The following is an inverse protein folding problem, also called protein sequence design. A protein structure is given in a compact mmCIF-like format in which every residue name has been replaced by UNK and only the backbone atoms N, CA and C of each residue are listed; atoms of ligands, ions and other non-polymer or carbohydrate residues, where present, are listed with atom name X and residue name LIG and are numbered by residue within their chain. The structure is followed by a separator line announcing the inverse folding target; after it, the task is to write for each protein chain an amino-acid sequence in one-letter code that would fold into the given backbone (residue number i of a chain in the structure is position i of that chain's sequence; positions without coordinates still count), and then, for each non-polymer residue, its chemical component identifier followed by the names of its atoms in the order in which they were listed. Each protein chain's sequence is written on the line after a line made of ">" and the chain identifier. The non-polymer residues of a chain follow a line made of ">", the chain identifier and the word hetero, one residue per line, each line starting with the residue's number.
data_IF_149941497901
#
_entry.id   IF_149941497901
#
_cell.length_a   1.000
_cell.length_b   1.000
_cell.length_c   1.000
_cell.angle_alpha   90.00
_cell.angle_beta   90.00
_cell.angle_gamma   90.00
#
_symmetry.space_group_name_H-M   'P 1'
#
loop_
_entity.id
_entity.type
_entity.pdbx_description
1 polymer ?
#
# COMPACT_ATOMS: atom_id res chain seq x y z
N UNK A 1 15.00 -4.92 0.11
CA UNK A 1 13.72 -5.05 -0.35
C UNK A 1 13.63 -3.54 -1.90
N UNK A 2 14.70 -2.63 -1.76
CA UNK A 2 14.81 -1.64 -2.23
C UNK A 2 15.08 -1.51 -4.16
N UNK A 3 15.94 -2.84 -4.41
CA UNK A 3 16.34 -3.05 -5.40
C UNK A 3 14.80 -4.13 -6.17
N UNK A 4 14.36 -5.44 -5.57
CA UNK A 4 13.20 -6.00 -5.88
C UNK A 4 12.47 -4.13 -6.21
N UNK A 5 11.79 -3.60 -5.55
CA UNK A 5 11.26 -2.24 -6.02
C UNK A 5 11.25 -1.53 -7.63
N UNK A 6 12.86 -1.54 -7.65
CA UNK A 6 12.95 -0.47 -8.48
C UNK A 6 13.28 -1.51 -9.90
N UNK A 7 13.89 -2.73 -10.04
CA UNK A 7 13.40 -3.73 -11.27
C UNK A 7 12.16 -3.71 -11.58
N UNK A 8 10.88 -4.11 -10.63
CA UNK A 8 9.66 -4.10 -10.65
C UNK A 8 8.71 -3.04 -11.91
N UNK A 9 9.29 -1.72 -10.75
CA UNK A 9 9.02 -0.32 -11.28
C UNK A 9 9.64 -0.10 -12.78
N UNK A 10 10.66 0.11 -12.90
CA UNK A 10 11.05 -0.34 -14.25
C UNK A 10 10.89 -1.34 -15.39
N UNK A 11 10.18 -2.48 -14.92
CA UNK A 11 9.59 -3.20 -15.62
C UNK A 11 10.67 -4.17 -16.19
N UNK A 12 12.33 -4.19 -15.92
CA UNK A 12 13.08 -5.01 -16.17
C UNK A 12 12.82 -6.46 -16.09
N UNK A 13 12.22 -7.01 -14.37
CA UNK A 13 12.19 -7.85 -13.79
C UNK A 13 11.47 -7.95 -13.08
N UNK A 14 9.91 -9.46 -12.76
CA UNK A 14 9.35 -9.62 -12.31
C UNK A 14 9.73 -9.37 -10.23
N UNK A 15 11.22 -9.56 -9.99
CA UNK A 15 11.60 -9.49 -8.86
C UNK A 15 11.35 -10.32 -8.09
N UNK A 16 10.25 -11.81 -8.46
CA UNK A 16 10.07 -13.14 -7.60
C UNK A 16 11.48 -13.86 -7.85
N UNK A 17 11.50 -14.19 -6.03
CA UNK A 17 12.39 -15.00 -5.32
C UNK A 17 12.39 -16.47 -5.74
N UNK A 18 11.04 -16.61 -6.11
CA UNK A 18 10.43 -18.18 -5.44
C UNK A 18 10.40 -18.42 -7.07
N UNK A 19 10.03 -18.14 -8.03
CA UNK A 19 10.20 -18.44 -9.63
C UNK A 19 11.98 -17.95 -9.99
N UNK A 20 12.79 -17.74 -9.03
CA UNK A 20 14.20 -17.50 -9.51
C UNK A 20 14.00 -16.50 -10.12
N UNK A 21 13.69 -15.57 -11.00
CA UNK A 21 14.30 -14.10 -11.44
C UNK A 21 14.64 -13.49 -10.71
N UNK A 22 14.55 -13.31 -9.29
CA UNK A 22 15.92 -12.52 -8.35
C UNK A 22 16.22 -13.36 -7.61
N UNK A 23 18.11 -13.75 -7.72
CA UNK A 23 18.62 -14.60 -6.61
C UNK A 23 19.48 -13.56 -6.23
N UNK A 24 19.94 -13.99 -4.89
CA UNK A 24 20.98 -13.30 -3.95
C UNK A 24 21.74 -14.42 -2.97
N UNK A 25 23.12 -14.08 -3.59
CA UNK A 25 24.00 -14.65 -2.77
C UNK A 25 24.71 -13.53 -1.45
N UNK A 26 25.08 -14.08 -0.61
CA UNK A 26 25.34 -13.20 0.69
C UNK A 26 26.55 -13.72 1.22
N UNK A 27 27.93 -12.04 1.28
CA UNK A 27 29.17 -12.27 1.65
C UNK A 27 28.85 -11.84 3.09
N UNK A 28 29.50 -12.43 3.52
CA UNK A 28 29.15 -11.89 5.28
C UNK A 28 31.01 -12.30 5.64
N UNK A 29 30.74 -11.03 6.69
CA UNK A 29 32.45 -11.25 7.01
C UNK A 29 31.98 -10.15 8.55
N UNK A 30 32.96 -10.76 9.71
CA UNK A 30 32.98 -9.84 10.81
C UNK A 30 33.84 -9.70 11.33
N UNK A 31 34.47 -8.24 11.64
CA UNK A 31 35.32 -8.12 12.68
C UNK A 31 35.25 -6.96 14.08
N UNK A 32 36.17 -7.57 15.00
CA UNK A 32 36.24 -6.89 16.04
C UNK A 32 36.36 -5.06 16.12
N UNK A 33 35.26 -4.37 16.73
CA UNK A 33 35.54 -3.21 16.80
C UNK A 33 36.98 -2.61 17.29
N UNK A 34 37.36 -1.31 16.79
CA UNK A 34 38.86 -1.14 16.56
C UNK A 34 39.73 -2.00 15.66
N UNK A 35 39.47 -2.69 15.28
CA UNK A 35 40.11 -3.31 13.83
C UNK A 35 41.06 -2.63 12.84
N UNK A 36 42.09 -2.89 12.68
CA UNK A 36 42.26 -2.52 11.09
C UNK A 36 41.72 -3.35 9.85
N UNK A 37 41.98 -4.51 10.30
CA UNK A 37 41.62 -5.82 9.22
C UNK A 37 39.81 -6.42 9.35
N UNK A 38 39.76 -6.68 8.06
CA UNK A 38 38.86 -7.56 8.12
C UNK A 38 38.64 -8.89 8.29
N UNK A 39 37.62 -9.05 8.67
CA UNK A 39 38.07 -10.78 8.77
C UNK A 39 37.86 -11.74 7.95
N UNK A 40 37.82 -13.27 7.89
CA UNK A 40 37.20 -13.79 7.09
C UNK A 40 36.58 -13.98 5.86
N UNK A 41 35.88 -13.80 4.79
CA UNK A 41 34.38 -13.71 4.45
C UNK A 41 33.97 -15.03 3.90
N UNK A 42 32.62 -15.60 4.09
CA UNK A 42 32.16 -17.05 4.05
C UNK A 42 31.01 -16.05 2.70
N UNK A 43 30.95 -17.05 1.98
CA UNK A 43 29.91 -16.36 1.07
C UNK A 43 28.41 -18.00 1.40
N UNK A 44 27.50 -17.43 1.81
CA UNK A 44 26.27 -17.96 1.72
C UNK A 44 24.87 -17.64 0.26
N UNK A 45 24.29 -19.19 -0.03
CA UNK A 45 23.90 -19.53 -1.18
C UNK A 45 22.47 -20.31 -1.15
N UNK A 46 21.84 -20.35 -2.27
CA UNK A 46 20.60 -20.86 -1.79
C UNK A 46 19.25 -20.26 -1.15
N UNK A 47 19.21 -19.37 -1.07
CA UNK A 47 18.12 -18.15 -0.34
C UNK A 47 16.96 -17.82 -1.04
N UNK A 48 16.33 -18.53 -1.11
CA UNK A 48 15.11 -18.23 -2.31
C UNK A 48 13.93 -17.17 -1.87
N UNK A 49 13.92 -16.45 -0.49
CA UNK A 49 13.29 -15.44 -0.17
C UNK A 49 14.41 -14.39 0.73
N UNK A 50 13.74 -13.19 0.75
CA UNK A 50 14.09 -11.96 1.34
C UNK A 50 14.38 -12.70 2.92
N UNK A 51 13.80 -13.30 3.52
CA UNK A 51 13.02 -13.40 4.68
C UNK A 51 14.54 -14.99 5.48
N UNK A 52 14.95 -15.45 4.07
CA UNK A 52 15.93 -16.66 4.45
C UNK A 52 17.12 -15.58 4.27
N UNK A 53 17.44 -14.80 3.55
CA UNK A 53 18.74 -14.03 3.51
C UNK A 53 18.89 -13.08 4.62
N UNK A 54 18.00 -12.86 5.26
CA UNK A 54 17.96 -12.54 6.78
C UNK A 54 18.66 -13.30 7.51
N UNK A 55 17.72 -14.38 7.55
CA UNK A 55 18.18 -15.61 8.87
C UNK A 55 19.36 -15.80 8.42
N UNK A 56 19.73 -15.72 7.09
CA UNK A 56 21.22 -16.71 6.75
C UNK A 56 22.62 -15.80 7.15
N UNK A 57 22.08 -14.25 7.05
CA UNK A 57 22.78 -13.84 7.08
C UNK A 57 22.96 -13.02 9.34
N UNK A 58 21.87 -13.63 9.86
CA UNK A 58 22.01 -13.49 11.03
C UNK A 58 22.76 -14.64 11.82
N UNK A 59 22.26 -15.56 11.27
CA UNK A 59 22.91 -16.95 11.54
C UNK A 59 24.81 -16.99 11.26
N UNK A 60 24.94 -16.37 10.27
CA UNK A 60 26.31 -16.60 9.76
C UNK A 60 26.90 -15.34 10.93
N UNK A 61 26.49 -14.27 10.93
CA UNK A 61 27.26 -13.69 11.69
C UNK A 61 27.71 -13.91 13.36
N UNK A 62 26.48 -14.54 14.47
CA UNK A 62 26.63 -15.33 14.93
C UNK A 62 27.54 -16.71 15.12
N UNK A 63 27.54 -17.33 14.23
CA UNK A 63 28.49 -18.17 14.20
C UNK A 63 29.41 -17.79 14.21
N UNK A 64 29.88 -17.06 13.29
CA UNK A 64 31.25 -16.29 13.13
C UNK A 64 31.67 -15.42 14.20
N UNK A 65 31.11 -15.12 15.13
CA UNK A 65 31.37 -14.36 16.56
C UNK A 65 31.79 -15.21 17.05
N UNK A 66 31.17 -16.46 17.30
CA UNK A 66 31.33 -17.24 18.62
C UNK A 66 32.68 -18.31 18.47
N UNK A 67 32.69 -18.66 16.62
CA UNK A 67 34.38 -19.16 16.28
C UNK A 67 35.54 -18.26 16.72
N UNK A 68 35.29 -16.67 16.80
CA UNK A 68 36.72 -15.84 16.58
C UNK A 68 36.81 -15.84 18.35
N UNK A 69 35.77 -15.82 19.73
CA UNK A 69 35.63 -16.00 20.23
C UNK A 69 36.16 -17.13 21.30
N UNK A 70 35.99 -18.20 20.90
CA UNK A 70 36.50 -19.50 21.16
C UNK A 70 37.99 -19.83 20.39
N UNK A 71 38.41 -18.75 19.44
CA UNK A 71 39.62 -19.39 19.09
C UNK A 71 39.97 -20.00 17.88
N UNK A 72 38.72 -20.05 17.37
CA UNK A 72 38.25 -21.21 15.99
C UNK A 72 38.84 -20.50 14.71
N UNK A 73 39.36 -21.03 13.30
CA UNK A 73 39.95 -20.28 12.60
C UNK A 73 38.46 -20.42 11.67
N UNK A 74 38.28 -19.21 11.44
CA UNK A 74 36.97 -18.89 9.85
C UNK A 74 37.88 -18.91 8.69
N UNK A 75 37.48 -20.52 8.09
CA UNK A 75 38.21 -20.63 6.71
C UNK A 75 36.97 -20.11 5.49
N UNK A 76 37.78 -19.63 4.59
CA UNK A 76 36.96 -18.79 3.44
C UNK A 76 36.19 -20.33 2.29
N UNK A 77 35.05 -20.04 2.91
CA UNK A 77 34.40 -21.05 1.93
C UNK A 77 32.97 -21.00 1.52
N UNK A 78 32.48 -21.64 0.67
CA UNK A 78 31.03 -21.10 0.45
C UNK A 78 30.20 -22.15 1.22
N UNK A 79 29.00 -21.56 1.91
CA UNK A 79 28.03 -21.87 2.42
C UNK A 79 26.44 -22.13 2.12
N UNK A 80 26.05 -23.28 2.15
CA UNK A 80 24.33 -23.29 1.71
C UNK A 80 23.70 -22.81 2.90
N UNK A 81 22.15 -22.46 3.07
CA UNK A 81 21.34 -22.37 4.06
C UNK A 81 20.62 -23.40 3.81
N UNK A 82 20.36 -23.89 4.90
CA UNK A 82 19.34 -24.78 5.72
C UNK A 82 17.82 -24.00 5.78
N UNK A 83 16.84 -23.84 5.09
CA UNK A 83 15.96 -22.98 5.45
C UNK A 83 14.58 -23.50 6.97
N UNK A 84 14.94 -24.71 6.53
CA UNK A 84 13.78 -25.96 7.88
C UNK A 84 14.81 -25.64 9.51
N UNK A 85 16.20 -25.78 9.24
CA UNK A 85 16.72 -25.75 10.18
C UNK A 85 17.35 -24.27 10.98
N UNK A 86 17.32 -23.66 9.88
CA UNK A 86 17.90 -22.03 10.08
C UNK A 86 19.40 -22.17 10.13
N UNK A 87 20.25 -22.98 9.62
CA UNK A 87 21.43 -23.06 9.95
C UNK A 87 22.05 -22.94 8.72
N UNK A 88 23.88 -22.59 8.42
CA UNK A 88 24.30 -22.92 7.06
C UNK A 88 25.13 -24.01 7.67
N UNK A 89 25.55 -24.79 6.25
CA UNK A 89 26.34 -25.64 6.03
C UNK A 89 27.17 -25.79 5.11
N UNK A 90 28.68 -25.96 5.14
CA UNK A 90 29.66 -26.28 4.26
C UNK A 90 29.45 -27.04 2.80
N UNK A 91 29.20 -26.21 2.13
CA UNK A 91 29.32 -27.13 0.55
C UNK A 91 30.60 -27.51 0.18
N UNK A 92 31.76 -26.43 0.46
CA UNK A 92 32.74 -26.55 -0.55
C UNK A 92 33.96 -25.36 0.08
N UNK A 93 35.17 -26.50 0.80
CA UNK A 93 36.53 -25.52 0.81
C UNK A 93 37.28 -24.94 -0.05
N UNK A 94 37.19 -23.54 -0.34
CA UNK A 94 37.68 -23.11 -1.32
C UNK A 94 39.22 -22.76 -1.28
N UNK A 95 39.73 -23.73 -1.01
CA UNK A 95 41.06 -23.92 -1.61
C UNK A 95 41.91 -23.49 -2.50
N UNK A 96 41.08 -22.76 -3.39
CA UNK A 96 42.06 -21.81 -4.30
C UNK A 96 40.95 -20.79 -4.93
N UNK A 97 41.05 -19.46 -5.10
CA UNK A 97 40.76 -18.68 -6.33
C UNK A 97 40.30 -19.55 -7.53
N UNK A 98 38.80 -19.54 -7.69
CA UNK A 98 38.49 -20.28 -9.11
C UNK A 98 39.14 -19.40 -10.19
N UNK A 99 40.40 -19.86 -11.02
CA UNK A 99 40.88 -19.59 -12.49
C UNK A 99 39.80 -19.68 -13.21
N UNK A 100 38.80 -18.32 -13.41
CA UNK A 100 38.21 -18.46 -14.14
C UNK A 100 38.65 -18.12 -16.16
N UNK A 101 39.83 -18.31 -15.78
CA UNK A 101 40.60 -17.52 -17.23
C UNK A 101 39.83 -16.77 -17.98
N UNK A 102 39.33 -15.28 -17.58
CA UNK A 102 38.46 -14.47 -18.34
C UNK A 102 39.33 -13.36 -19.49
N UNK A 103 38.78 -13.69 -20.55
CA UNK A 103 39.66 -13.07 -21.67
C UNK A 103 38.32 -12.34 -22.47
N UNK A 104 38.52 -11.62 -23.47
CA UNK A 104 37.49 -10.77 -24.08
C UNK A 104 36.83 -11.90 -25.11
N UNK A 105 35.77 -12.17 -25.20
CA UNK A 105 34.53 -12.70 -26.23
C UNK A 105 35.08 -12.37 -27.60
N UNK A 106 35.98 -13.27 -28.17
CA UNK A 106 35.99 -12.54 -29.84
C UNK A 106 34.94 -12.52 -30.82
N UNK A 107 34.00 -13.10 -30.49
CA UNK A 107 33.15 -13.47 -31.35
C UNK A 107 31.91 -12.52 -31.59
N UNK A 108 31.75 -11.61 -30.54
CA UNK A 108 30.84 -10.59 -29.86
C UNK A 108 31.91 -8.85 -29.53
N UNK A 109 31.52 -7.93 -30.96
CA UNK A 109 32.50 -6.92 -31.14
C UNK A 109 31.94 -6.16 -29.75
N UNK A 110 33.12 -5.10 -29.64
CA UNK A 110 32.54 -3.96 -28.23
C UNK A 110 31.65 -3.18 -28.49
N UNK A 111 30.66 -3.19 -27.72
CA UNK A 111 29.15 -2.55 -27.45
C UNK A 111 29.67 -1.21 -27.00
N UNK A 112 29.27 -0.07 -28.43
CA UNK A 112 29.77 1.32 -27.88
C UNK A 112 28.54 2.12 -27.49
N UNK A 113 27.98 2.32 -26.30
CA UNK A 113 26.82 3.21 -25.57
C UNK A 113 27.63 4.77 -26.26
N UNK A 114 26.59 5.26 -26.95
CA UNK A 114 26.66 6.61 -27.45
C UNK A 114 25.97 7.28 -26.20
N UNK A 115 26.30 8.32 -26.33
CA UNK A 115 25.95 10.01 -24.94
C UNK A 115 24.69 9.84 -25.73
N UNK A 116 24.02 10.03 -26.78
CA UNK A 116 22.73 10.11 -27.65
C UNK A 116 21.96 8.70 -27.09
N UNK A 117 22.63 7.44 -26.92
CA UNK A 117 21.56 7.08 -26.70
C UNK A 117 21.01 6.95 -25.03
N UNK A 118 21.89 6.72 -24.34
CA UNK A 118 22.01 7.51 -22.78
C UNK A 118 20.61 8.17 -22.26
N UNK A 119 20.81 9.34 -23.37
CA UNK A 119 20.01 10.08 -23.00
C UNK A 119 18.53 10.12 -23.38
N UNK A 120 18.51 9.38 -24.44
CA UNK A 120 16.90 8.53 -25.05
C UNK A 120 16.50 8.05 -24.07
N UNK A 121 17.46 6.68 -23.25
CA UNK A 121 16.81 6.36 -21.98
C UNK A 121 16.34 6.92 -21.02
N UNK A 122 17.62 7.99 -20.82
CA UNK A 122 17.46 9.19 -19.35
C UNK A 122 15.64 9.71 -19.94
N UNK A 123 15.92 10.02 -21.12
CA UNK A 123 13.89 11.31 -21.55
C UNK A 123 13.53 9.80 -21.02
N UNK A 124 13.11 8.51 -21.31
CA UNK A 124 12.17 7.58 -21.51
C UNK A 124 11.87 7.35 -19.84
N UNK A 125 12.95 7.20 -18.88
CA UNK A 125 12.36 6.49 -17.26
C UNK A 125 11.50 7.55 -17.07
N UNK A 126 10.43 6.22 -16.32
CA UNK A 126 9.80 7.00 -15.77
C UNK A 126 10.04 7.57 -13.84
N UNK A 127 9.48 8.66 -14.04
CA UNK A 127 9.78 8.77 -12.41
C UNK A 127 10.05 7.83 -11.43
N UNK A 128 11.07 7.67 -10.58
CA UNK A 128 11.00 6.77 -9.47
C UNK A 128 10.34 6.79 -8.27
N UNK A 129 10.01 5.77 -7.81
CA UNK A 129 8.84 5.87 -5.99
C UNK A 129 9.31 6.74 -5.66
N UNK A 130 10.58 7.11 -4.76
CA UNK A 130 10.64 8.16 -4.48
C UNK A 130 10.95 9.29 -4.70
N UNK A 131 11.06 9.77 -6.32
CA UNK A 131 10.21 10.97 -6.48
C UNK A 131 9.43 11.44 -6.77
N UNK A 132 8.23 10.31 -7.07
CA UNK A 132 7.02 10.53 -7.11
C UNK A 132 6.23 10.76 -5.21
N UNK A 133 7.13 10.14 -4.67
CA UNK A 133 6.44 10.56 -3.04
C UNK A 133 7.27 11.46 -2.80
N UNK A 134 8.05 11.88 -2.96
CA UNK A 134 8.18 13.51 -2.74
C UNK A 134 7.69 14.63 -3.61
N UNK A 135 7.29 14.31 -4.73
CA UNK A 135 6.14 14.99 -5.37
C UNK A 135 4.18 15.17 -4.56
N UNK A 136 4.23 13.72 -4.45
CA UNK A 136 2.77 13.39 -4.09
C UNK A 136 2.88 14.15 -2.73
N UNK A 137 3.77 14.04 -1.76
CA UNK A 137 3.74 14.76 -0.37
C UNK A 137 4.17 16.50 -0.31
N UNK A 138 4.66 17.24 -1.48
CA UNK A 138 5.02 18.58 -1.81
C UNK A 138 3.85 18.86 -2.19
N UNK A 139 3.55 18.62 -3.84
CA UNK A 139 2.74 19.23 -4.64
C UNK A 139 1.17 18.63 -4.40
N UNK A 140 0.98 17.77 -3.84
CA UNK A 140 -0.46 16.87 -3.68
C UNK A 140 -1.13 17.16 -2.06
N UNK A 141 0.07 17.35 -1.03
CA UNK A 141 -0.09 17.46 -0.15
C UNK A 141 -0.82 15.90 1.07
N UNK A 142 -0.30 15.21 0.60
CA UNK A 142 -0.30 13.66 0.94
C UNK A 142 0.59 13.57 2.16
N UNK A 143 -0.12 12.71 3.10
CA UNK A 143 0.99 12.02 4.55
C UNK A 143 2.15 11.25 3.78
N UNK A 144 3.10 11.54 4.34
CA UNK A 144 4.37 10.49 4.08
C UNK A 144 3.85 9.01 4.09
N UNK A 145 3.08 8.72 4.80
CA UNK A 145 2.41 7.49 4.74
C UNK A 145 1.44 7.22 3.50
N UNK A 146 0.73 7.91 3.33
CA UNK A 146 -0.07 7.62 1.58
C UNK A 146 0.76 7.47 0.54
N UNK A 147 1.81 8.65 0.88
CA UNK A 147 2.39 8.84 -0.44
C UNK A 147 3.34 7.45 -0.66
N UNK A 148 3.81 6.72 0.88
CA UNK A 148 4.72 6.06 0.61
C UNK A 148 3.93 4.38 -0.06
N UNK A 149 2.55 4.32 0.04
CA UNK A 149 1.86 3.28 -0.46
C UNK A 149 1.32 3.37 -1.83
N UNK A 150 0.96 4.70 -2.18
CA UNK A 150 0.61 4.71 -3.56
C UNK A 150 1.47 4.67 -4.35
N UNK A 151 2.75 4.55 -3.68
CA UNK A 151 3.81 4.71 -5.21
C UNK A 151 4.78 3.51 -4.59
N UNK A 152 4.36 2.25 -4.30
CA UNK A 152 4.76 0.94 -3.24
C UNK A 152 4.89 0.26 -4.69
N UNK A 153 3.30 0.43 -5.80
CA UNK A 153 3.40 -0.62 -7.03
C UNK A 153 2.79 0.32 -8.46
N UNK A 154 4.00 0.16 -9.77
CA UNK A 154 3.56 1.30 -10.43
C UNK A 154 1.69 0.92 -11.02
N UNK A 155 1.23 -0.32 -10.92
CA UNK A 155 -0.33 0.11 -11.61
C UNK A 155 -0.83 1.20 -10.48
N UNK A 156 -0.78 0.67 -10.05
CA UNK A 156 -1.04 2.05 -8.30
C UNK A 156 -0.43 2.99 -8.75
N UNK A 157 0.44 3.30 -9.29
CA UNK A 157 0.32 4.86 -9.39
C UNK A 157 0.30 5.47 -10.74
N UNK A 158 -0.08 4.38 -11.40
CA UNK A 158 -0.77 4.51 -13.16
C UNK A 158 -2.13 5.22 -12.95
N UNK A 159 -2.82 4.27 -12.05
CA UNK A 159 -4.12 4.72 -11.34
C UNK A 159 -4.37 5.87 -10.99
N UNK A 160 -3.66 5.84 -9.60
CA UNK A 160 -3.79 7.54 -8.88
C UNK A 160 -3.54 8.99 -10.56
N UNK A 161 -2.04 8.60 -10.92
CA UNK A 161 -1.95 9.60 -12.20
C UNK A 161 -3.01 9.95 -12.92
N UNK A 162 -3.57 8.75 -13.21
CA UNK A 162 -5.24 8.91 -14.23
C UNK A 162 -5.97 9.76 -13.25
N UNK A 163 -6.24 9.26 -12.22
CA UNK A 163 -7.47 9.70 -11.48
C UNK A 163 -7.39 11.04 -11.02
N UNK A 164 -6.26 11.74 -10.65
CA UNK A 164 -5.78 12.96 -10.22
C UNK A 164 -6.07 14.17 -11.42
N UNK A 165 -5.91 13.49 -12.79
CA UNK A 165 -6.26 14.36 -13.92
C UNK A 165 -7.71 14.62 -13.98
N UNK A 166 -8.41 13.98 -13.14
CA UNK A 166 -9.56 14.29 -13.20
C UNK A 166 -10.20 14.99 -11.68
N UNK A 167 -10.05 15.12 -10.81
CA UNK A 167 -9.98 15.55 -9.26
C UNK A 167 -9.03 16.18 -8.91
N UNK A 168 -8.87 17.52 -8.18
CA UNK A 168 -8.44 18.18 -7.03
C UNK A 168 -8.32 17.55 -6.01
N UNK A 169 -9.30 17.13 -5.38
CA UNK A 169 -9.65 15.89 -4.20
C UNK A 169 -8.71 14.84 -4.04
N UNK A 170 -7.24 15.03 -3.73
CA UNK A 170 -5.78 14.25 -4.04
C UNK A 170 -5.95 13.47 -2.79
N UNK A 171 -6.15 13.94 -1.08
CA UNK A 171 -6.60 12.92 -0.23
C UNK A 171 -7.76 12.48 -0.53
N UNK A 172 -9.05 12.75 -0.93
CA UNK A 172 -10.09 11.65 -1.23
C UNK A 172 -9.59 10.65 -1.80
N UNK A 173 -8.92 11.07 -2.92
CA UNK A 173 -8.57 9.71 -3.89
C UNK A 173 -7.76 8.46 -3.75
N UNK A 174 -6.51 9.58 -2.70
CA UNK A 174 -5.73 8.66 -2.10
C UNK A 174 -6.31 7.69 -1.21
N UNK A 175 -7.69 8.63 0.07
CA UNK A 175 -8.21 7.58 0.85
C UNK A 175 -9.54 6.57 -0.14
N UNK A 176 -9.21 6.67 -0.98
CA UNK A 176 -10.40 5.52 -1.88
C UNK A 176 -9.13 4.78 -2.35
N UNK A 177 -8.33 4.81 -3.02
CA UNK A 177 -7.37 3.31 -3.59
C UNK A 177 -7.18 3.10 -2.26
N UNK A 178 -6.58 3.58 -1.24
CA UNK A 178 -5.74 3.02 -0.16
C UNK A 178 -7.11 2.33 0.87
N UNK A 179 -8.22 2.45 0.87
CA UNK A 179 -9.29 1.94 1.75
C UNK A 179 -10.10 1.72 0.46
N UNK A 180 -11.22 1.35 0.85
CA UNK A 180 -12.00 0.41 -0.36
C UNK A 180 -11.59 0.13 -1.33
N UNK A 181 -10.74 0.58 -2.43
CA UNK A 181 -10.48 -0.40 -3.89
C UNK A 181 -9.62 -1.40 -3.09
N UNK A 182 -8.60 -1.02 -2.52
CA UNK A 182 -7.44 -1.89 -1.96
C UNK A 182 -8.00 -3.33 -1.14
N UNK A 183 -9.30 -3.02 -0.69
CA UNK A 183 -10.07 -3.82 0.01
C UNK A 183 -10.77 -4.78 -0.61
N UNK A 184 -11.53 -4.02 -1.69
CA UNK A 184 -11.94 -5.29 -2.98
C UNK A 184 -10.73 -5.97 -3.67
N UNK A 185 -9.81 -5.44 -4.05
CA UNK A 185 -8.30 -6.03 -4.62
C UNK A 185 -7.84 -7.16 -3.67
N UNK A 186 -7.25 -6.88 -2.39
CA UNK A 186 -7.39 -8.11 -1.48
C UNK A 186 -8.48 -9.47 -1.37
N UNK A 187 -9.70 -8.72 -0.95
CA UNK A 187 -10.14 -10.07 -1.18
C UNK A 187 -10.51 -10.68 -2.30
N UNK A 188 -10.25 -9.78 -3.85
CA UNK A 188 -10.33 -11.31 -5.04
C UNK A 188 -8.77 -11.88 -5.19
N UNK A 189 -8.05 -11.36 -4.46
CA UNK A 189 -6.40 -11.88 -4.50
C UNK A 189 -6.05 -11.35 -6.03
N UNK A 190 -6.57 -9.82 -6.34
CA UNK A 190 -5.95 -8.87 -7.83
C UNK A 190 -5.35 -7.98 -7.23
N UNK A 191 -5.04 -7.30 -8.62
CA UNK A 191 -4.00 -6.14 -8.80
C UNK A 191 -4.72 -5.08 -9.29
N UNK A 192 -4.11 -3.64 -8.94
CA UNK A 192 -5.04 -2.43 -9.18
C UNK A 192 -5.44 -2.20 -10.55
N UNK A 193 -4.77 -3.34 -11.83
CA UNK A 193 -4.57 -3.20 -13.29
C UNK A 193 -6.36 -4.70 -13.26
N UNK A 194 -6.55 -4.73 -12.41
CA UNK A 194 -7.80 -5.72 -12.33
C UNK A 194 -9.46 -5.06 -11.92
N UNK A 195 -8.65 -3.31 -11.64
CA UNK A 195 -10.33 -2.67 -10.96
C UNK A 195 -10.71 -2.13 -12.30
N UNK A 196 -12.03 -2.15 -12.59
CA UNK A 196 -12.72 -2.32 -13.57
C UNK A 196 -12.98 -1.24 -13.63
N UNK A 197 -12.93 -0.22 -12.63
CA UNK A 197 -13.54 1.09 -12.81
C UNK A 197 -12.76 2.20 -13.15
N UNK A 198 -13.18 2.86 -14.15
CA UNK A 198 -11.86 3.48 -14.92
C UNK A 198 -11.64 5.13 -13.77
N UNK A 199 -10.35 5.77 -14.26
CA UNK A 199 -10.38 6.64 -13.36
C UNK A 199 -10.90 8.10 -12.95
N UNK A 200 -11.72 8.18 -14.68
CA UNK A 200 -12.96 9.14 -14.49
C UNK A 200 -14.26 9.23 -13.96
N UNK A 201 -14.35 7.82 -14.00
CA UNK A 201 -15.86 7.67 -12.74
C UNK A 201 -15.35 7.72 -11.70
N UNK A 202 -14.39 6.62 -10.67
CA UNK A 202 -13.69 7.32 -9.65
C UNK A 202 -14.16 9.33 -9.02
N UNK A 203 -13.54 9.67 -9.96
CA UNK A 203 -13.21 11.41 -9.78
C UNK A 203 -14.81 11.64 -9.65
N UNK A 204 -15.73 11.20 -10.47
CA UNK A 204 -17.15 12.02 -10.45
C UNK A 204 -17.76 10.90 -9.28
N UNK A 205 -17.43 9.69 -8.38
CA UNK A 205 -17.96 9.54 -7.31
C UNK A 205 -17.63 10.51 -6.10
N UNK A 206 -15.91 10.30 -6.51
CA UNK A 206 -15.59 11.87 -5.76
C UNK A 206 -16.22 13.43 -5.61
N UNK A 207 -16.49 13.50 -6.29
CA UNK A 207 -17.27 14.85 -6.59
C UNK A 207 -18.79 14.73 -5.86
N UNK A 208 -19.63 13.17 -6.30
CA UNK A 208 -20.86 13.24 -5.11
C UNK A 208 -20.37 13.57 -3.82
N UNK A 209 -19.68 12.84 -3.52
CA UNK A 209 -19.43 12.72 -2.12
C UNK A 209 -19.29 13.95 -1.49
N UNK A 210 -18.55 15.16 -2.39
CA UNK A 210 -18.35 16.00 -1.44
C UNK A 210 -19.33 16.85 -1.66
N UNK A 211 -19.91 16.60 -2.62
CA UNK A 211 -21.50 17.58 -2.74
C UNK A 211 -22.24 17.29 -1.59
N UNK A 212 -21.71 16.41 -0.82
CA UNK A 212 -23.08 15.82 0.06
C UNK A 212 -24.44 14.88 -0.61
N UNK A 213 -24.32 14.61 -2.02
CA UNK A 213 -25.16 13.78 -2.42
C UNK A 213 -25.31 12.30 -2.08
N UNK A 214 -23.69 11.47 -1.49
CA UNK A 214 -23.90 10.25 -1.57
C UNK A 214 -22.79 10.12 -0.38
N UNK A 215 -23.29 9.47 0.78
CA UNK A 215 -22.22 9.23 2.00
C UNK A 215 -21.00 8.12 1.46
N UNK A 216 -19.69 8.68 2.65
CA UNK A 216 -18.61 7.66 1.87
C UNK A 216 -18.88 6.56 2.29
N UNK A 217 -19.30 6.33 3.24
CA UNK A 217 -20.19 4.90 4.01
C UNK A 217 -20.93 3.70 2.70
N UNK A 218 -22.17 4.47 2.23
CA UNK A 218 -22.97 4.00 1.21
C UNK A 218 -21.88 4.25 0.49
N UNK A 219 -20.87 4.52 -0.35
CA UNK A 219 -20.43 4.45 -2.13
C UNK A 219 -19.63 3.60 -1.62
N UNK A 220 -19.25 2.84 -0.37
CA UNK A 220 -17.97 2.10 -0.18
C UNK A 220 -19.19 0.62 0.07
N UNK A 221 -20.15 0.49 0.68
CA UNK A 221 -20.14 -0.32 1.13
C UNK A 221 -21.50 -1.14 0.16
N UNK A 222 -22.45 -0.48 -0.18
CA UNK A 222 -23.12 -0.60 -0.93
C UNK A 222 -23.21 -0.36 -2.46
N UNK A 223 -22.45 0.75 -3.12
CA UNK A 223 -22.44 0.83 -4.32
C UNK A 223 -21.03 0.38 -4.83
N UNK A 224 -19.94 0.18 -4.27
CA UNK A 224 -18.87 -0.18 -4.77
C UNK A 224 -19.38 -1.63 -5.28
N UNK A 225 -19.76 -2.61 -4.63
CA UNK A 225 -19.68 -4.16 -4.79
C UNK A 225 -20.39 -4.04 -5.87
N UNK A 226 -21.70 -3.39 -6.37
CA UNK A 226 -22.62 -2.94 -7.72
C UNK A 226 -22.16 -2.81 -8.52
N UNK A 227 -21.11 -1.72 -8.65
CA UNK A 227 -20.87 -0.45 -9.35
C UNK A 227 -19.22 -1.71 -10.32
N UNK A 228 -18.41 -2.11 -9.45
CA UNK A 228 -17.22 -3.43 -10.04
C UNK A 228 -18.06 -4.13 -11.20
N UNK A 229 -19.20 -4.48 -11.12
CA UNK A 229 -20.07 -5.40 -11.73
C UNK A 229 -20.62 -4.71 -13.12
N UNK A 230 -20.77 -3.38 -13.01
CA UNK A 230 -21.44 -2.39 -13.74
C UNK A 230 -20.42 -1.44 -14.42
N UNK A 231 -19.14 -1.19 -14.33
CA UNK A 231 -18.32 -0.02 -13.94
C UNK A 231 -18.66 0.98 -14.94
N UNK A 232 -19.43 0.81 -16.35
CA UNK A 232 -19.28 2.08 -17.06
C UNK A 232 -20.98 2.80 -17.14
N UNK A 233 -21.72 2.34 -15.61
CA UNK A 233 -22.79 3.05 -15.32
C UNK A 233 -22.19 4.19 -14.24
N UNK A 234 -22.38 5.20 -14.81
CA UNK A 234 -22.21 6.70 -14.25
C UNK A 234 -22.99 6.55 -12.64
N UNK A 235 -21.83 6.87 -11.40
CA UNK A 235 -22.16 6.43 -9.94
C UNK A 235 -23.00 7.20 -9.65
N UNK A 236 -23.68 8.29 -10.39
CA UNK A 236 -24.60 9.21 -9.93
C UNK A 236 -26.34 8.33 -10.17
N UNK A 237 -25.62 8.40 -11.75
CA UNK A 237 -27.20 7.36 -12.17
C UNK A 237 -27.32 5.77 -10.67
N UNK A 238 -26.16 5.21 -10.77
CA UNK A 238 -26.16 3.55 -9.95
C UNK A 238 -26.49 3.34 -8.12
N UNK A 239 -26.30 5.34 -8.31
CA UNK A 239 -27.05 5.82 -6.73
C UNK A 239 -27.89 5.56 -6.27
N UNK A 240 -28.38 6.67 -7.73
CA UNK A 240 -30.17 6.96 -7.52
C UNK A 240 -31.07 5.30 -7.91
N UNK A 241 -30.44 4.66 -8.62
CA UNK A 241 -31.26 3.13 -8.82
C UNK A 241 -30.95 2.38 -7.71
N UNK A 242 -29.87 2.57 -6.95
CA UNK A 242 -30.13 1.89 -5.44
C UNK A 242 -30.46 2.89 -4.42
N UNK A 243 -30.71 3.63 -4.48
CA UNK A 243 -32.06 4.49 -3.60
C UNK A 243 -30.54 5.42 -2.59
N UNK A 244 -29.13 5.14 -2.73
CA UNK A 244 -28.09 5.71 -1.95
C UNK A 244 -28.09 7.30 -1.58
N UNK A 245 -28.79 7.82 -2.64
CA UNK A 245 -28.70 9.66 -2.61
C UNK A 245 -29.18 10.23 -1.14
N UNK A 246 -28.42 10.83 -0.51
CA UNK A 246 -28.53 11.81 0.62
C UNK A 246 -30.13 12.55 0.41
N UNK A 247 -30.74 12.46 1.52
CA UNK A 247 -32.26 13.38 1.30
C UNK A 247 -31.64 14.44 2.74
N UNK A 248 -31.20 16.01 1.93
CA UNK A 248 -30.87 17.08 2.82
C UNK A 248 -32.59 17.70 3.00
N UNK A 249 -33.48 17.69 2.89
CA UNK A 249 -34.49 18.66 3.26
C UNK A 249 -34.07 18.51 4.90
N UNK A 250 -33.95 19.71 5.14
CA UNK A 250 -33.92 19.97 6.97
C UNK A 250 -35.22 19.99 7.22
N UNK A 251 -36.39 19.40 6.60
CA UNK A 251 -38.21 19.79 7.51
C UNK A 251 -38.31 18.64 7.76
N UNK A 252 -37.79 17.41 6.38
CA UNK A 252 -38.06 15.80 6.50
C UNK A 252 -37.20 15.68 7.32
N UNK A 253 -35.77 15.73 7.60
CA UNK A 253 -34.64 15.52 8.51
C UNK A 253 -35.21 15.72 10.59
N UNK A 254 -36.01 16.83 10.39
CA UNK A 254 -36.21 17.49 12.28
C UNK A 254 -37.47 16.24 12.29
N UNK A 255 -38.40 16.18 11.31
CA UNK A 255 -39.58 15.06 11.76
C UNK A 255 -38.61 13.78 11.99
N UNK A 256 -38.28 12.97 11.54
CA UNK A 256 -37.04 12.26 11.69
C UNK A 256 -36.33 12.08 13.12
N UNK A 257 -35.89 13.07 13.54
CA UNK A 257 -35.37 13.55 14.64
C UNK A 257 -36.11 13.29 16.17
N UNK A 258 -37.61 14.43 15.84
CA UNK A 258 -38.57 13.97 16.77
C UNK A 258 -39.18 12.57 16.63
N UNK A 259 -39.20 12.31 15.80
CA UNK A 259 -39.66 10.79 15.99
C UNK A 259 -38.96 9.70 16.97
N UNK A 260 -37.86 10.21 16.62
CA UNK A 260 -36.30 9.25 16.85
C UNK A 260 -36.33 9.81 18.70
N UNK A 261 -36.74 11.09 19.26
CA UNK A 261 -36.43 11.52 20.42
C UNK A 261 -37.90 10.97 21.18
N UNK A 262 -38.95 11.82 20.54
CA UNK A 262 -40.40 10.89 20.77
C UNK A 262 -39.95 9.39 21.46
N UNK A 263 -39.34 8.68 20.79
CA UNK A 263 -39.03 7.08 21.07
C UNK A 263 -38.75 6.13 22.20
N UNK A 264 -37.52 7.76 22.63
CA UNK A 264 -36.78 7.44 24.14
C UNK A 264 -36.64 8.53 25.27
N UNK A 265 -38.08 8.82 25.52
CA UNK A 265 -37.98 9.80 26.52
C UNK A 265 -37.40 9.72 27.55
N UNK A 266 -36.93 8.35 28.25
CA UNK A 266 -36.50 8.30 29.27
C UNK A 266 -34.67 8.88 29.00
N UNK A 267 -34.07 8.51 27.81
CA UNK A 267 -32.74 8.73 27.43
C UNK A 267 -32.02 10.24 26.95
N UNK A 268 -33.25 10.52 26.04
CA UNK A 268 -33.35 12.30 26.49
C UNK A 268 -33.41 12.91 27.84
N UNK A 269 -34.25 12.66 28.52
CA UNK A 269 -33.72 13.35 29.86
C UNK A 269 -32.55 12.74 30.73
N UNK A 270 -31.74 11.67 30.57
CA UNK A 270 -30.54 11.72 30.77
C UNK A 270 -29.20 12.01 30.05
N UNK A 271 -29.46 12.52 28.32
CA UNK A 271 -28.68 13.14 28.16
C UNK A 271 -28.74 14.94 28.27
N UNK A 272 -29.72 15.04 29.05
CA UNK A 272 -29.93 16.17 29.50
C UNK A 272 -29.18 16.62 31.00
N UNK A 273 -28.65 15.06 31.98
CA UNK A 273 -28.83 15.02 32.64
C UNK A 273 -27.26 14.84 32.73
N UNK A 274 -26.67 14.90 31.30
CA UNK A 274 -25.16 14.82 31.26
C UNK A 274 -24.74 13.57 30.77
N UNK A 275 -25.18 12.51 30.02
CA UNK A 275 -24.79 11.76 29.65
C UNK A 275 -24.48 12.06 27.76
N UNK A 276 -23.62 12.81 27.72
CA UNK A 276 -23.61 13.36 26.19
C UNK A 276 -23.52 12.13 25.37
N UNK A 277 -22.64 11.17 25.66
CA UNK A 277 -22.74 10.02 24.93
C UNK A 277 -23.91 9.45 23.76
N UNK A 278 -25.09 9.94 24.30
CA UNK A 278 -26.02 9.45 23.81
C UNK A 278 -26.89 9.56 22.37
N UNK A 279 -26.00 10.78 22.14
CA UNK A 279 -25.87 11.40 20.55
C UNK A 279 -25.86 9.78 19.74
N UNK A 280 -25.18 9.56 19.95
CA UNK A 280 -24.78 8.11 19.22
C UNK A 280 -25.71 6.94 18.99
N UNK A 281 -26.78 7.19 19.93
CA UNK A 281 -28.22 6.06 20.29
C UNK A 281 -28.74 6.74 19.13
N UNK A 282 -29.50 7.89 19.28
CA UNK A 282 -30.08 8.85 18.64
C UNK A 282 -29.78 9.25 17.22
N UNK A 283 -28.70 9.23 16.66
CA UNK A 283 -27.91 9.47 15.60
C UNK A 283 -28.16 7.98 14.86
N UNK A 284 -28.28 7.11 15.19
CA UNK A 284 -28.86 5.56 14.89
C UNK A 284 -30.10 5.21 14.24
N UNK A 285 -30.94 5.82 15.45
CA UNK A 285 -32.30 5.82 15.34
C UNK A 285 -32.57 6.69 14.36
N UNK A 286 -32.29 7.68 13.86
CA UNK A 286 -32.80 9.06 12.84
C UNK A 286 -32.11 8.07 11.71
N UNK A 287 -30.93 7.69 11.65
CA UNK A 287 -30.53 6.64 10.07
C UNK A 287 -31.15 5.42 10.02
N UNK A 288 -31.72 5.21 10.76
CA UNK A 288 -32.42 3.75 10.68
C UNK A 288 -33.52 4.07 9.95
N UNK A 289 -34.89 4.89 10.41
CA UNK A 289 -35.67 5.77 9.76
C UNK A 289 -35.87 6.07 8.60
N UNK A 290 -34.36 6.76 8.43
CA UNK A 290 -34.20 7.56 7.25
C UNK A 290 -33.61 6.54 6.16
N UNK A 291 -33.24 4.86 6.40
CA UNK A 291 -32.59 3.93 5.69
C UNK A 291 -31.39 4.52 5.55
N UNK A 292 -30.45 5.73 6.39
CA UNK A 292 -29.40 5.41 5.85
C UNK A 292 -29.34 6.49 4.95
N UNK A 293 -30.36 7.23 4.54
CA UNK A 293 -30.02 8.71 3.50
C UNK A 293 -30.01 10.33 4.40
N UNK A 294 -30.76 10.19 5.62
CA UNK A 294 -30.30 11.44 6.49
C UNK A 294 -28.79 12.11 6.50
N UNK A 295 -28.99 13.44 5.69
CA UNK A 295 -27.14 13.81 5.53
C UNK A 295 -26.74 14.04 7.46
N UNK A 296 -25.75 12.86 7.84
CA UNK A 296 -24.81 13.06 9.61
C UNK A 296 -25.03 14.14 9.90
N UNK A 297 -24.56 15.17 9.03
CA UNK A 297 -24.36 16.37 9.62
C UNK A 297 -25.11 16.97 9.39
N UNK A 298 -26.33 16.87 9.28
CA UNK A 298 -27.50 18.19 9.32
C UNK A 298 -28.42 17.47 10.44
N UNK A 299 -28.28 15.89 10.60
CA UNK A 299 -29.06 14.87 11.70
C UNK A 299 -28.16 15.45 13.07
N UNK A 300 -27.08 15.66 13.03
CA UNK A 300 -26.38 15.84 14.13
C UNK A 300 -26.72 17.18 14.34
N UNK A 301 -26.48 18.33 13.88
CA UNK A 301 -26.98 19.91 14.22
C UNK A 301 -28.26 19.75 14.97
N UNK A 302 -29.45 19.25 14.09
CA UNK A 302 -30.56 19.00 14.68
C UNK A 302 -30.94 18.01 15.99
N UNK A 303 -30.31 17.13 16.39
CA UNK A 303 -30.12 16.58 16.99
C UNK A 303 -29.57 17.23 18.39
N UNK A 304 -28.74 17.80 18.14
CA UNK A 304 -27.88 19.03 19.36
C UNK A 304 -28.79 19.94 19.16
N UNK A 305 -29.44 20.92 18.80
CA UNK A 305 -30.17 21.82 18.70
C UNK A 305 -31.54 21.31 19.74
N UNK A 306 -32.49 20.29 19.80
CA UNK A 306 -33.01 19.61 20.33
C UNK A 306 -32.93 19.12 21.09
N UNK A 307 -32.09 18.47 21.51
CA UNK A 307 -31.25 18.06 22.64
C UNK A 307 -31.35 19.10 24.11
N UNK A 308 -30.83 20.08 23.61
CA UNK A 308 -30.23 20.95 24.33
C UNK A 308 -31.00 22.75 24.37
N UNK A 309 -31.97 22.62 23.55
CA UNK A 309 -33.37 22.93 23.97
C UNK A 309 -33.83 22.76 25.19
#
# INVERSE_FOLDING_TARGET
>A
TEIRKLVRYLAICDGNMEEGSLRCDANISVRKKGASEFGVKVEVKNMNSIRNVKRAIDHEIERQIAAIENGETISQETRSFDAAAGTTFSMRSKEAAHDYRYFPEPDLPPLRIHAAMVEEIRSGMPALPKELQKRYEQELGLSTYDAALLTAEKSVVTYFEALIQHTTRYKAAANWILGPVREWLNAGARDMDDFPVAPAQLAALLALIDEGKLSFSAAAQQLLPVWVEEPDTAPDALAQKLNLIQETDEAFIEQLVDEALKAFPDKVAEYRNGKKGLIGLFMGEVMKRSKGKADPKVATALLQKKLEA
#
